data_IF_537876284046
#
_entry.id   IF_537876284046
#
_cell.length_a   1.000
_cell.length_b   1.000
_cell.length_c   1.000
_cell.angle_alpha   90.00
_cell.angle_beta   90.00
_cell.angle_gamma   90.00
#
_symmetry.space_group_name_H-M   'P 1'
#
loop_
_entity.id
_entity.type
_entity.pdbx_description
1 polymer ?
#
# COMPACT_ATOMS: atom_id res chain seq x y z
N UNK A 1 -48.12 31.70 28.33
CA UNK A 1 -48.15 31.35 27.05
C UNK A 1 -47.33 31.76 26.04
N UNK A 2 -46.55 30.59 25.66
CA UNK A 2 -47.07 29.09 25.03
C UNK A 2 -45.87 28.39 24.42
N UNK A 3 -45.18 27.58 24.87
CA UNK A 3 -44.67 26.28 24.22
C UNK A 3 -44.12 26.42 23.01
N UNK A 4 -42.57 25.70 22.43
CA UNK A 4 -42.40 24.51 22.47
C UNK A 4 -41.01 24.03 21.93
N UNK A 5 -40.19 23.19 21.83
CA UNK A 5 -39.67 22.11 21.06
C UNK A 5 -38.38 22.54 20.50
N UNK A 6 -37.31 21.92 20.67
CA UNK A 6 -36.90 20.59 20.74
C UNK A 6 -37.10 20.24 19.02
N UNK A 7 -36.15 20.06 18.93
CA UNK A 7 -35.40 19.11 17.49
C UNK A 7 -34.19 18.77 17.05
N UNK A 8 -33.96 17.57 17.55
CA UNK A 8 -32.60 16.72 17.19
C UNK A 8 -32.75 16.80 15.76
N UNK A 9 -31.65 16.98 15.26
CA UNK A 9 -31.67 16.32 13.77
C UNK A 9 -30.92 14.92 13.51
N UNK A 10 -31.74 14.21 13.74
CA UNK A 10 -31.45 12.91 13.44
C UNK A 10 -30.87 12.88 12.09
N UNK A 11 -29.23 12.17 11.82
CA UNK A 11 -29.32 12.30 10.16
C UNK A 11 -28.77 10.59 10.13
N UNK A 12 -30.33 10.34 9.19
CA UNK A 12 -30.48 8.65 8.81
C UNK A 12 -29.19 8.24 8.51
N UNK A 13 -29.14 6.53 8.75
CA UNK A 13 -28.01 5.40 8.22
C UNK A 13 -28.95 5.08 6.89
N UNK A 14 -28.57 5.44 5.75
CA UNK A 14 -28.79 4.77 4.29
C UNK A 14 -27.69 3.89 4.48
N UNK A 15 -28.54 2.77 4.47
CA UNK A 15 -28.11 1.37 3.88
C UNK A 15 -28.37 1.59 2.16
N UNK A 16 -26.95 1.39 1.41
CA UNK A 16 -26.66 1.55 -0.38
C UNK A 16 -25.80 0.54 -0.43
N UNK A 17 -25.96 -0.78 -0.91
CA UNK A 17 -24.90 -1.77 -1.33
C UNK A 17 -24.61 -1.08 -2.51
N UNK A 18 -23.14 -0.72 -3.00
CA UNK A 18 -23.11 -0.50 -4.09
C UNK A 18 -21.42 -1.68 -4.37
N UNK A 19 -21.64 -2.60 -4.67
CA UNK A 19 -21.10 -3.70 -6.13
C UNK A 19 -20.63 -2.43 -7.06
N UNK A 20 -18.93 -2.18 -6.74
CA UNK A 20 -18.65 -1.86 -8.02
C UNK A 20 -16.80 -2.28 -7.72
N UNK A 21 -16.54 -3.48 -8.19
CA UNK A 21 -15.86 -4.09 -9.26
C UNK A 21 -14.12 -3.33 -9.31
N UNK A 22 -13.40 -3.86 -8.09
CA UNK A 22 -11.74 -3.85 -8.43
C UNK A 22 -11.34 -5.04 -9.16
N UNK A 23 -11.02 -4.33 -10.91
CA UNK A 23 -10.22 -4.79 -11.38
C UNK A 23 -9.33 -4.05 -11.40
N UNK A 24 -8.14 -5.78 -10.85
CA UNK A 24 -6.79 -5.57 -10.80
C UNK A 24 -5.86 -6.56 -12.10
N UNK A 25 -5.85 -6.19 -12.69
CA UNK A 25 -4.88 -6.85 -13.66
C UNK A 25 -3.32 -7.09 -12.75
N UNK A 26 -3.31 -8.25 -12.55
CA UNK A 26 -2.00 -8.53 -12.74
C UNK A 26 -1.54 -10.02 -12.95
N UNK A 27 -1.27 -10.29 -14.53
CA UNK A 27 -0.97 -11.54 -15.12
C UNK A 27 -0.09 -12.27 -14.12
N UNK A 28 -0.12 -13.63 -13.50
CA UNK A 28 0.72 -14.91 -13.60
C UNK A 28 -0.54 -15.87 -14.35
N UNK A 29 -0.46 -16.81 -15.40
CA UNK A 29 -1.38 -17.24 -15.16
C UNK A 29 -1.30 -18.67 -14.82
N UNK A 30 -1.81 -19.32 -13.60
CA UNK A 30 -1.90 -20.45 -13.74
C UNK A 30 -3.62 -21.26 -13.69
N UNK A 31 -3.28 -21.86 -14.89
CA UNK A 31 -4.31 -22.73 -15.34
C UNK A 31 -4.96 -23.44 -14.86
N UNK A 32 -6.43 -22.98 -14.32
CA UNK A 32 -7.45 -23.75 -13.33
C UNK A 32 -7.48 -25.44 -14.59
N UNK A 33 -7.17 -26.30 -13.79
CA UNK A 33 -7.09 -27.38 -14.18
C UNK A 33 -8.67 -28.25 -13.57
N UNK A 34 -10.08 -27.99 -14.91
CA UNK A 34 -11.21 -28.53 -14.40
C UNK A 34 -10.83 -29.99 -14.18
N UNK A 35 -11.11 -30.71 -13.04
CA UNK A 35 -11.19 -31.72 -12.92
C UNK A 35 -12.39 -32.08 -11.71
N UNK A 36 -13.58 -33.06 -12.57
CA UNK A 36 -14.71 -33.71 -11.61
C UNK A 36 -14.19 -34.39 -10.68
N UNK A 37 -14.65 -34.14 -9.58
CA UNK A 37 -15.23 -35.44 -8.18
C UNK A 37 -14.23 -36.61 -8.01
N UNK A 38 -13.31 -35.75 -7.15
CA UNK A 38 -12.62 -37.13 -6.17
C UNK A 38 -11.99 -36.27 -5.00
N UNK A 39 -12.66 -36.59 -3.62
CA UNK A 39 -11.55 -36.11 -2.43
C UNK A 39 -10.39 -36.04 -2.69
N UNK A 40 -9.72 -35.12 -2.30
CA UNK A 40 -8.14 -35.15 -2.97
C UNK A 40 -7.46 -36.32 -1.39
N UNK A 41 -7.60 -37.51 -1.87
CA UNK A 41 -6.58 -38.52 -0.94
C UNK A 41 -4.98 -37.65 0.13
N UNK A 42 -4.65 -36.45 -0.90
CA UNK A 42 -3.66 -35.94 -0.42
C UNK A 42 -4.05 -34.31 0.47
N UNK A 43 -4.22 -33.64 1.17
CA UNK A 43 -4.15 -32.44 1.94
C UNK A 43 -2.78 -31.49 1.34
N UNK A 44 -2.92 -30.90 0.77
CA UNK A 44 -1.73 -30.00 0.09
C UNK A 44 -1.34 -29.44 1.07
N UNK A 45 -0.05 -29.92 1.86
CA UNK A 45 0.46 -29.01 2.90
C UNK A 45 1.17 -27.40 2.38
N UNK A 46 0.97 -26.68 2.96
CA UNK A 46 1.22 -24.89 2.87
C UNK A 46 2.69 -25.08 2.92
N UNK A 47 3.67 -25.93 3.03
CA UNK A 47 4.93 -25.70 3.35
C UNK A 47 5.60 -25.74 2.21
N UNK A 48 6.45 -24.23 1.87
CA UNK A 48 7.17 -23.91 0.41
C UNK A 48 8.59 -24.32 1.02
N UNK A 49 9.58 -25.07 2.42
CA UNK A 49 10.50 -25.50 2.57
C UNK A 49 9.83 -27.39 3.44
N UNK A 50 10.37 -28.13 2.54
CA UNK A 50 10.94 -29.27 3.09
C UNK A 50 10.12 -29.41 4.52
N UNK A 51 8.86 -30.28 4.38
CA UNK A 51 8.36 -31.24 5.37
C UNK A 51 8.66 -30.31 6.97
N UNK A 52 9.48 -29.62 7.36
CA UNK A 52 9.74 -29.24 8.66
C UNK A 52 9.22 -28.41 9.30
N UNK A 53 8.16 -28.75 10.28
CA UNK A 53 7.41 -27.98 11.31
C UNK A 53 7.99 -27.11 11.71
N UNK A 54 7.38 -25.88 11.67
CA UNK A 54 8.26 -24.69 12.90
C UNK A 54 8.58 -25.00 14.15
N UNK A 55 9.52 -24.60 14.70
CA UNK A 55 9.29 -25.19 16.37
C UNK A 55 8.69 -24.21 17.04
N UNK A 56 7.83 -23.08 16.83
CA UNK A 56 6.91 -22.54 17.56
C UNK A 56 5.56 -23.24 17.15
N UNK A 57 5.40 -24.15 15.88
CA UNK A 57 4.38 -24.81 15.89
C UNK A 57 4.07 -26.05 16.30
N UNK A 58 5.64 -26.95 16.54
CA UNK A 58 5.02 -27.92 17.70
C UNK A 58 5.04 -27.50 19.13
N UNK A 59 5.79 -26.45 19.76
CA UNK A 59 5.60 -25.65 20.91
C UNK A 59 3.74 -25.67 21.04
N UNK A 60 2.98 -25.28 20.18
CA UNK A 60 1.59 -24.86 19.62
C UNK A 60 1.14 -26.50 20.24
N UNK A 61 1.14 -27.44 19.28
CA UNK A 61 0.67 -28.54 19.59
C UNK A 61 1.10 -29.65 20.63
N UNK A 62 2.35 -28.94 21.72
CA UNK A 62 2.18 -29.71 22.91
C UNK A 62 1.55 -28.89 23.57
N UNK A 63 1.30 -27.82 23.50
CA UNK A 63 0.66 -27.02 24.70
C UNK A 63 -1.05 -27.41 24.16
N UNK A 64 -1.65 -27.56 23.27
CA UNK A 64 -2.76 -28.62 23.05
C UNK A 64 -2.95 -29.94 23.68
N UNK A 65 -1.97 -30.29 23.37
CA UNK A 65 -2.17 -31.93 23.79
C UNK A 65 -2.03 -32.24 25.17
N UNK A 66 -0.97 -31.20 26.20
CA UNK A 66 -0.90 -30.94 27.53
C UNK A 66 -1.76 -31.34 28.33
N UNK A 67 -3.14 -31.24 28.20
CA UNK A 67 -4.29 -31.22 28.92
C UNK A 67 -4.69 -33.24 28.86
N UNK A 68 -3.93 -34.05 27.69
CA UNK A 68 -4.70 -35.35 27.82
C UNK A 68 -3.32 -36.26 28.33
N UNK A 69 -2.07 -35.85 27.79
CA UNK A 69 -0.88 -36.15 27.68
C UNK A 69 0.07 -36.15 28.90
N UNK A 70 1.04 -36.54 29.53
CA UNK A 70 1.92 -36.20 30.37
C UNK A 70 3.51 -35.64 29.71
N UNK A 71 3.37 -34.34 29.82
CA UNK A 71 4.32 -32.78 29.27
C UNK A 71 5.99 -34.12 28.87
N UNK A 72 6.17 -34.96 29.62
CA UNK A 72 7.58 -35.05 29.42
C UNK A 72 7.85 -36.10 28.08
N UNK A 73 7.02 -37.23 27.59
CA UNK A 73 6.68 -37.43 26.66
C UNK A 73 6.49 -36.92 25.58
N UNK A 74 5.53 -35.87 25.63
CA UNK A 74 5.54 -34.69 24.17
C UNK A 74 6.39 -33.98 23.97
N UNK A 75 7.55 -33.80 24.59
CA UNK A 75 8.75 -32.86 24.75
C UNK A 75 9.82 -34.15 24.07
N UNK A 76 9.83 -35.46 24.49
CA UNK A 76 10.50 -36.05 23.77
C UNK A 76 9.95 -36.75 22.07
N UNK A 77 8.86 -36.84 21.91
CA UNK A 77 8.38 -37.09 20.87
C UNK A 77 8.55 -35.75 19.73
N UNK A 78 8.44 -34.72 20.61
CA UNK A 78 8.39 -33.38 19.74
C UNK A 78 10.02 -33.06 19.16
N UNK A 79 10.75 -33.12 20.23
CA UNK A 79 12.10 -33.18 19.63
C UNK A 79 12.71 -31.72 20.36
N UNK A 80 11.60 -31.29 21.34
CA UNK A 80 11.94 -29.85 21.48
C UNK A 80 12.69 -30.07 22.82
N UNK A 81 14.13 -28.90 23.47
CA UNK A 81 14.01 -28.81 24.62
C UNK A 81 13.02 -28.36 26.00
N UNK A 82 13.18 -28.66 27.05
CA UNK A 82 11.89 -28.57 27.98
C UNK A 82 12.31 -27.29 28.29
N UNK A 83 13.40 -26.40 28.28
CA UNK A 83 13.44 -24.94 28.46
C UNK A 83 13.39 -23.97 27.56
N UNK A 84 13.35 -24.40 26.19
CA UNK A 84 12.44 -23.69 25.08
C UNK A 84 11.08 -23.63 25.22
N UNK A 85 10.25 -24.70 26.00
CA UNK A 85 8.95 -24.61 25.83
C UNK A 85 8.63 -24.15 26.48
N UNK A 86 8.94 -23.95 28.05
CA UNK A 86 8.81 -22.78 29.14
C UNK A 86 9.12 -21.70 28.82
N UNK A 87 10.00 -21.33 28.25
CA UNK A 87 10.42 -20.01 28.11
C UNK A 87 9.36 -19.80 26.54
N UNK A 88 8.87 -20.37 25.83
CA UNK A 88 8.02 -19.70 24.46
C UNK A 88 6.95 -19.68 25.61
N UNK A 89 6.27 -20.90 26.25
CA UNK A 89 5.16 -20.65 26.84
C UNK A 89 4.93 -19.37 27.93
N UNK A 90 6.00 -18.80 29.04
CA UNK A 90 6.29 -17.69 29.77
C UNK A 90 5.60 -17.16 28.76
N UNK A 91 6.37 -16.14 27.64
CA UNK A 91 6.31 -15.42 26.33
C UNK A 91 4.79 -15.15 25.93
N UNK A 92 4.19 -16.68 25.91
CA UNK A 92 2.95 -16.54 24.86
C UNK A 92 1.80 -15.60 24.91
N UNK A 93 1.76 -14.99 26.01
CA UNK A 93 0.75 -13.44 26.59
C UNK A 93 1.08 -12.46 25.54
N UNK A 94 2.54 -12.50 26.10
CA UNK A 94 2.96 -10.78 25.49
C UNK A 94 3.11 -10.92 23.89
N UNK A 95 3.36 -11.83 23.59
CA UNK A 95 3.21 -12.45 22.41
C UNK A 95 1.89 -11.79 21.46
N UNK A 96 0.82 -12.60 22.20
CA UNK A 96 -0.58 -12.48 21.63
C UNK A 96 -0.99 -10.65 22.30
N UNK A 97 -0.13 -10.43 23.09
CA UNK A 97 -0.78 -8.94 23.35
C UNK A 97 -0.57 -8.01 22.08
N UNK A 98 1.18 -8.47 21.89
CA UNK A 98 1.62 -7.38 20.85
C UNK A 98 1.31 -7.99 19.34
N UNK A 99 0.59 -8.96 18.97
CA UNK A 99 0.20 -9.09 17.63
C UNK A 99 -1.21 -8.65 17.90
N UNK A 100 -1.99 -8.34 18.41
CA UNK A 100 -3.42 -7.70 18.59
C UNK A 100 -3.08 -6.15 18.62
N UNK A 101 -2.07 -5.89 19.43
CA UNK A 101 -1.40 -4.16 19.21
C UNK A 101 -0.87 -4.29 17.45
N UNK A 102 0.09 -4.92 16.60
CA UNK A 102 -0.03 -4.97 15.25
C UNK A 102 -1.38 -4.93 14.77
N UNK A 103 -1.97 -5.88 14.99
CA UNK A 103 -3.14 -5.80 14.04
C UNK A 103 -4.39 -4.16 13.69
N UNK A 104 -4.47 -3.77 15.33
CA UNK A 104 -4.73 -2.28 15.32
C UNK A 104 -3.96 -1.15 14.50
N UNK A 105 -2.64 -1.43 14.49
CA UNK A 105 -1.62 -0.21 13.79
C UNK A 105 -1.59 -0.81 12.60
N UNK A 106 -2.25 -2.28 12.16
CA UNK A 106 -2.28 -2.57 10.47
C UNK A 106 -3.17 -1.49 10.37
N UNK A 107 -4.59 -1.69 10.71
CA UNK A 107 -5.59 -0.76 10.82
C UNK A 107 -5.89 0.50 10.12
N UNK A 108 -5.17 1.23 11.32
CA UNK A 108 -4.60 2.53 11.10
C UNK A 108 -3.60 2.63 9.72
N UNK A 109 -3.15 1.92 9.99
CA UNK A 109 -1.75 2.45 8.53
C UNK A 109 -2.90 1.91 7.20
N UNK A 110 -3.63 0.85 7.00
CA UNK A 110 -4.63 1.12 5.93
C UNK A 110 -5.46 2.42 5.69
N UNK A 111 -6.05 2.58 6.84
CA UNK A 111 -7.29 3.98 6.58
C UNK A 111 -6.43 5.53 6.32
N UNK A 112 -4.93 5.41 6.96
CA UNK A 112 -3.91 6.83 6.85
C UNK A 112 -3.88 6.06 5.29
N UNK A 113 -3.53 5.14 4.35
CA UNK A 113 -2.83 5.22 3.65
C UNK A 113 -3.59 5.35 2.29
N UNK A 114 -5.22 4.87 2.53
CA UNK A 114 -6.57 4.72 1.54
C UNK A 114 -6.56 6.76 1.41
N UNK A 115 -6.24 7.42 2.53
CA UNK A 115 -6.39 9.12 2.50
C UNK A 115 -5.42 9.41 1.46
N UNK A 116 -3.98 8.85 2.26
CA UNK A 116 -2.45 9.24 1.27
C UNK A 116 -1.71 8.40 0.86
N UNK A 117 -1.99 7.91 -0.63
CA UNK A 117 -1.30 6.62 -1.03
C UNK A 117 0.45 6.63 -1.27
N UNK A 118 0.41 7.94 -1.14
CA UNK A 118 1.59 8.38 -1.93
C UNK A 118 2.61 8.26 -0.14
N UNK A 119 2.15 8.13 0.85
CA UNK A 119 3.20 7.77 2.09
C UNK A 119 3.96 6.84 2.02
N UNK A 120 5.00 7.48 2.07
CA UNK A 120 5.97 6.39 2.41
C UNK A 120 5.89 6.15 4.30
N UNK A 121 6.81 4.70 4.34
CA UNK A 121 7.07 4.47 5.91
C UNK A 121 7.39 5.96 7.17
N UNK A 122 8.25 6.19 6.58
CA UNK A 122 8.68 7.50 7.42
C UNK A 122 7.34 8.71 7.73
N UNK A 123 6.96 9.16 6.74
CA UNK A 123 5.80 10.36 6.59
C UNK A 123 4.47 9.25 7.24
N UNK A 124 4.41 8.33 7.07
CA UNK A 124 3.76 6.82 7.91
C UNK A 124 3.24 6.92 9.61
N UNK A 125 4.99 7.49 9.46
CA UNK A 125 5.54 7.16 10.78
C UNK A 125 5.00 8.43 12.03
N UNK A 126 5.15 10.14 10.56
CA UNK A 126 4.99 11.23 11.51
C UNK A 126 2.98 11.27 11.66
N UNK A 127 2.68 10.71 10.78
CA UNK A 127 1.24 10.84 11.20
C UNK A 127 0.75 10.18 12.18
N UNK A 128 1.32 8.70 12.26
CA UNK A 128 0.60 8.25 13.40
C UNK A 128 1.10 8.88 14.67
N UNK A 129 2.37 9.52 14.72
CA UNK A 129 3.07 10.22 16.08
C UNK A 129 1.68 11.56 15.97
N UNK A 130 1.31 11.82 14.90
CA UNK A 130 0.28 13.04 14.95
C UNK A 130 -1.25 12.93 15.73
N UNK A 131 -1.34 11.45 15.46
CA UNK A 131 -2.67 10.73 16.05
C UNK A 131 -2.35 10.24 17.51
N UNK A 132 -1.19 10.71 18.15
CA UNK A 132 -0.85 9.94 19.34
C UNK A 132 -0.15 8.75 19.48
N UNK A 133 0.07 7.95 18.25
CA UNK A 133 0.03 6.82 18.64
C UNK A 133 2.44 6.94 18.29
N UNK A 134 2.83 6.63 19.09
CA UNK A 134 4.20 6.73 19.09
C UNK A 134 4.74 5.60 18.70
N UNK A 135 5.37 4.94 17.37
CA UNK A 135 5.65 3.67 16.85
C UNK A 135 7.05 4.10 16.22
N UNK A 136 8.28 3.22 16.55
CA UNK A 136 8.91 3.01 15.90
C UNK A 136 9.21 2.85 14.28
N UNK A 137 9.77 3.94 13.85
CA UNK A 137 9.55 4.06 12.26
C UNK A 137 10.25 2.22 11.47
N UNK A 138 11.51 1.28 12.27
CA UNK A 138 10.77 0.58 11.81
C UNK A 138 9.73 -0.74 11.86
N UNK A 139 9.29 -0.66 13.21
CA UNK A 139 7.90 -1.83 13.57
C UNK A 139 7.04 -0.71 12.21
N UNK A 140 6.45 0.26 11.91
CA UNK A 140 5.62 0.61 10.93
C UNK A 140 6.19 -0.22 9.26
N UNK A 141 7.83 0.08 9.04
CA UNK A 141 8.22 -0.55 7.96
C UNK A 141 8.23 -1.84 7.57
N UNK A 142 7.46 -3.02 8.74
CA UNK A 142 7.98 -4.10 8.71
C UNK A 142 6.49 -4.55 8.65
N UNK A 143 5.43 -3.58 9.25
CA UNK A 143 4.17 -3.90 8.86
C UNK A 143 3.61 -3.70 7.64
N UNK A 144 3.93 -2.04 6.97
CA UNK A 144 3.96 -2.12 5.94
C UNK A 144 3.79 -3.31 4.67
N UNK A 145 5.58 -3.28 5.22
CA UNK A 145 5.38 -4.50 4.20
C UNK A 145 5.18 -6.16 4.06
N UNK A 146 4.50 -6.22 5.34
CA UNK A 146 3.58 -7.69 5.43
C UNK A 146 2.21 -7.05 4.91
N UNK A 147 1.70 -6.17 5.07
CA UNK A 147 0.86 -5.30 4.40
C UNK A 147 0.56 -5.18 2.80
N UNK A 148 1.81 -5.17 2.11
CA UNK A 148 2.15 -5.01 1.10
C UNK A 148 2.29 -3.41 0.62
N UNK A 149 1.83 -2.55 1.15
CA UNK A 149 1.66 -1.32 1.11
C UNK A 149 3.04 -0.43 0.89
N UNK A 150 2.75 0.18 -0.27
CA UNK A 150 4.36 0.82 -0.78
C UNK A 150 3.51 2.12 -1.08
N UNK A 151 4.50 3.04 -1.62
CA UNK A 151 4.21 4.55 -1.58
C UNK A 151 3.95 4.53 -3.54
N UNK A 152 3.09 5.24 -3.58
CA UNK A 152 2.95 5.47 -5.19
C UNK A 152 3.53 7.03 -5.03
N UNK A 153 4.38 6.66 -6.64
CA UNK A 153 5.38 7.59 -7.21
C UNK A 153 4.78 8.51 -7.68
N UNK A 154 4.65 9.84 -7.17
CA UNK A 154 3.75 10.77 -8.09
C UNK A 154 4.77 11.37 -9.24
N UNK A 155 4.04 11.13 -10.22
CA UNK A 155 4.96 11.59 -11.52
C UNK A 155 4.99 13.15 -11.49
N UNK A 156 5.94 13.54 -11.34
CA UNK A 156 6.30 15.27 -11.86
C UNK A 156 5.11 15.98 -12.66
N UNK A 157 4.09 16.48 -12.33
CA UNK A 157 3.66 17.51 -13.59
C UNK A 157 4.28 18.26 -14.29
N UNK A 158 4.45 18.16 -15.45
CA UNK A 158 5.34 19.57 -16.11
C UNK A 158 4.24 20.91 -15.24
N UNK A 159 5.35 21.84 -14.93
CA UNK A 159 4.93 23.49 -14.64
C UNK A 159 4.31 23.87 -15.90
N UNK A 160 3.46 24.20 -16.11
CA UNK A 160 2.69 25.39 -17.15
C UNK A 160 2.17 26.28 -16.03
N UNK A 161 3.02 27.22 -16.06
CA UNK A 161 2.95 28.28 -15.53
C UNK A 161 2.19 29.25 -15.51
N UNK A 162 1.95 29.88 -14.40
CA UNK A 162 0.59 31.00 -14.34
C UNK A 162 0.59 31.78 -15.55
N UNK A 163 -0.27 31.32 -16.51
CA UNK A 163 -0.96 32.50 -17.60
C UNK A 163 0.23 33.04 -18.70
N UNK A 164 0.68 31.86 -19.72
CA UNK A 164 1.85 32.70 -20.75
C UNK A 164 1.74 34.99 -20.16
N UNK A 165 2.74 35.47 -20.33
CA UNK A 165 2.82 36.60 -20.71
C UNK A 165 2.35 37.13 -21.50
N UNK A 166 1.82 38.15 -21.79
CA UNK A 166 0.65 38.50 -23.00
C UNK A 166 0.47 37.63 -23.90
N UNK A 167 -0.66 37.39 -24.38
CA UNK A 167 -0.90 36.48 -25.84
C UNK A 167 -1.00 37.27 -27.01
N UNK A 168 -0.30 37.52 -27.48
CA UNK A 168 -0.01 38.70 -28.97
C UNK A 168 -1.24 37.76 -29.85
N UNK A 169 -1.74 38.53 -30.12
CA UNK A 169 -3.06 37.94 -31.39
C UNK A 169 -2.03 37.72 -32.58
N UNK A 170 -2.28 36.39 -33.27
CA UNK A 170 -1.39 35.64 -34.27
C UNK A 170 -1.87 36.42 -35.49
N UNK A 171 -1.00 37.50 -35.99
CA UNK A 171 -0.90 37.94 -37.09
C UNK A 171 -1.35 37.14 -38.34
N UNK A 172 -0.31 36.58 -38.61
CA UNK A 172 0.15 35.03 -39.41
C UNK A 172 -0.83 34.13 -39.93
N UNK A 173 -1.73 33.96 -39.04
CA UNK A 173 -3.15 33.08 -38.93
C UNK A 173 -2.53 31.96 -39.94
N UNK A 174 -2.30 31.54 -40.00
CA UNK A 174 -1.29 30.50 -40.96
C UNK A 174 -0.92 30.82 -42.55
N UNK A 175 -1.04 31.88 -42.76
CA UNK A 175 -1.39 32.27 -43.92
C UNK A 175 0.41 32.35 -44.33
N UNK A 176 1.19 31.65 -44.90
CA UNK A 176 2.66 31.38 -45.09
C UNK A 176 2.75 32.40 -46.80
N UNK A 177 1.84 32.58 -47.43
CA UNK A 177 1.79 33.16 -48.70
C UNK A 177 2.11 34.52 -49.04
N UNK A 178 2.85 35.42 -49.73
CA UNK A 178 3.47 36.52 -49.50
C UNK A 178 3.78 36.74 -50.96
N UNK A 179 3.05 38.00 -51.21
CA UNK A 179 3.31 38.17 -53.15
C UNK A 179 4.79 38.95 -53.18
N UNK A 180 5.83 39.46 -52.31
CA UNK A 180 6.95 39.94 -52.45
C UNK A 180 7.94 39.42 -51.09
N UNK A 181 9.36 38.79 -51.73
CA UNK A 181 9.73 39.02 -49.99
C UNK A 181 10.47 40.06 -48.57
N UNK A 182 10.06 39.09 -47.93
CA UNK A 182 10.39 40.18 -46.29
C UNK A 182 8.91 40.55 -45.95
N UNK A 183 8.19 39.99 -46.30
CA UNK A 183 6.69 40.87 -46.02
C UNK A 183 5.99 39.42 -45.28
N UNK A 184 6.71 38.33 -44.76
CA UNK A 184 6.25 38.05 -43.37
C UNK A 184 7.04 37.32 -42.90
N UNK A 185 7.77 37.67 -42.27
CA UNK A 185 8.67 37.09 -41.56
C UNK A 185 8.77 36.14 -39.82
N UNK A 186 8.65 34.99 -39.51
CA UNK A 186 8.77 34.43 -38.42
C UNK A 186 10.01 33.74 -38.05
N UNK A 187 10.15 33.92 -36.79
CA UNK A 187 10.89 33.26 -36.10
C UNK A 187 10.59 32.09 -34.94
N UNK A 188 11.08 30.70 -35.28
CA UNK A 188 11.56 29.21 -34.32
C UNK A 188 12.34 29.68 -33.24
N UNK A 189 11.98 29.51 -31.88
CA UNK A 189 12.65 29.58 -30.73
C UNK A 189 13.00 27.65 -30.89
N UNK A 190 14.08 27.55 -31.14
CA UNK A 190 14.10 26.30 -30.84
C UNK A 190 15.20 25.72 -29.78
N UNK A 191 15.12 25.21 -28.94
CA UNK A 191 16.00 25.17 -27.82
C UNK A 191 16.90 24.22 -27.55
N UNK A 192 17.35 24.19 -27.82
CA UNK A 192 18.80 23.29 -27.97
C UNK A 192 19.65 22.90 -26.33
N UNK A 193 19.30 21.61 -25.79
CA UNK A 193 19.88 21.05 -24.70
C UNK A 193 21.21 20.66 -25.06
N UNK A 194 22.35 21.51 -24.21
CA UNK A 194 23.18 20.88 -24.12
C UNK A 194 24.39 20.81 -23.33
N UNK A 195 24.52 19.60 -22.84
CA UNK A 195 24.56 18.87 -21.18
C UNK A 195 24.43 19.43 -20.07
N UNK A 196 24.22 20.67 -19.52
CA UNK A 196 22.87 21.50 -18.50
C UNK A 196 22.56 22.35 -18.91
N UNK A 197 22.87 22.93 -19.92
CA UNK A 197 22.18 24.41 -20.25
C UNK A 197 21.37 24.55 -21.18
N UNK A 198 20.26 25.08 -21.52
CA UNK A 198 19.18 25.01 -22.48
C UNK A 198 19.69 26.83 -22.76
N UNK A 199 20.52 26.33 -23.93
CA UNK A 199 20.88 27.39 -24.92
C UNK A 199 19.73 28.13 -25.80
N UNK A 200 19.31 29.16 -25.77
CA UNK A 200 18.81 30.00 -26.89
C UNK A 200 19.40 30.15 -28.05
N UNK A 201 18.93 28.98 -29.33
CA UNK A 201 19.10 29.42 -30.70
C UNK A 201 18.16 30.25 -31.48
N UNK A 202 18.08 31.16 -32.02
CA UNK A 202 16.97 31.58 -32.73
C UNK A 202 17.72 30.91 -34.28
N UNK A 203 17.13 30.29 -34.60
CA UNK A 203 17.37 29.77 -36.07
C UNK A 203 16.91 30.51 -37.25
N UNK A 204 17.86 31.31 -37.78
CA UNK A 204 17.33 32.46 -38.81
C UNK A 204 16.99 32.12 -39.90
N UNK A 205 15.70 31.65 -40.53
CA UNK A 205 15.49 31.05 -42.15
C UNK A 205 14.90 32.56 -42.69
#
# INVERSE_FOLDING_TARGET
MDQESSTRRVIKRSTGSVESQTFFQFGRGKRVFESTGGIPKKAQSKSTRKGVVLKAERFLIIDELRKKHPLAWLLQIGEVSKAGYYKWHKCRSKRALRLEEDLLLKEHLLAIHKIHPYFGYKRMTRALSREGMMVNHKRVRRLMRELGIQSVIQKKRPFYGRRGSVVFPNVLNREFCAGHPFQKLVTDITYVCVWEMRLLTCLRF
#
